data_IF_524797816531
#
_entry.id   IF_524797816531
#
_cell.length_a   1.000
_cell.length_b   1.000
_cell.length_c   1.000
_cell.angle_alpha   90.00
_cell.angle_beta   90.00
_cell.angle_gamma   90.00
#
_symmetry.space_group_name_H-M   'P 1'
#
loop_
_entity.id
_entity.type
_entity.pdbx_description
1 polymer ?
#
# COMPACT_ATOMS: atom_id res chain seq x y z
N UNK A 1 62.86 28.50 -26.50
CA UNK A 1 62.18 28.12 -27.68
C UNK A 1 60.25 28.54 -26.87
N UNK A 2 59.94 29.69 -27.50
CA UNK A 2 58.48 30.24 -27.04
C UNK A 2 57.31 29.12 -27.54
N UNK A 3 56.77 28.78 -26.48
CA UNK A 3 55.23 28.62 -27.22
C UNK A 3 54.17 28.90 -25.93
N UNK A 4 53.50 29.94 -26.40
CA UNK A 4 52.52 30.91 -25.81
C UNK A 4 51.07 30.53 -25.26
N UNK A 5 51.16 30.90 -24.10
CA UNK A 5 49.94 30.76 -23.34
C UNK A 5 48.60 31.23 -23.98
N UNK A 6 47.72 30.72 -24.99
CA UNK A 6 46.88 31.59 -25.73
C UNK A 6 45.61 31.99 -23.73
N UNK A 7 45.75 32.75 -23.80
CA UNK A 7 44.47 32.73 -22.70
C UNK A 7 43.59 33.31 -23.40
N UNK A 8 42.66 32.05 -23.63
CA UNK A 8 41.49 32.70 -23.98
C UNK A 8 40.21 33.00 -23.02
N UNK A 9 39.87 34.04 -22.87
CA UNK A 9 38.92 35.26 -22.12
C UNK A 9 37.86 35.07 -22.35
N UNK A 10 36.76 33.92 -22.73
CA UNK A 10 35.09 33.61 -22.84
C UNK A 10 34.24 34.06 -21.27
N UNK A 11 33.97 35.29 -21.17
CA UNK A 11 32.79 35.69 -21.44
C UNK A 11 31.82 34.75 -19.88
N UNK A 12 31.31 35.50 -19.10
CA UNK A 12 30.36 35.29 -18.84
C UNK A 12 29.06 34.32 -18.83
N UNK A 13 28.90 33.27 -18.63
CA UNK A 13 27.73 32.08 -18.97
C UNK A 13 27.84 31.13 -17.98
N UNK A 14 26.66 30.83 -17.33
CA UNK A 14 26.82 29.89 -16.59
C UNK A 14 27.24 28.29 -16.97
N UNK A 15 28.18 27.93 -16.23
CA UNK A 15 28.18 26.07 -17.15
C UNK A 15 28.83 25.59 -15.58
N UNK A 16 28.55 25.24 -14.54
CA UNK A 16 28.57 24.67 -13.68
C UNK A 16 27.61 23.52 -13.44
N UNK A 17 27.64 22.27 -14.08
CA UNK A 17 26.56 21.37 -14.34
C UNK A 17 27.53 19.89 -13.70
N UNK A 18 28.01 20.07 -12.93
CA UNK A 18 28.38 18.85 -12.22
C UNK A 18 27.42 18.11 -12.05
N UNK A 19 26.47 16.91 -12.79
CA UNK A 19 25.70 16.15 -12.20
C UNK A 19 26.27 15.19 -11.77
N UNK A 20 26.67 14.64 -10.60
CA UNK A 20 26.76 13.24 -10.40
C UNK A 20 25.60 12.78 -9.74
N UNK A 21 25.25 12.33 -10.74
CA UNK A 21 23.48 11.67 -9.98
C UNK A 21 23.60 10.56 -9.39
N UNK A 22 23.70 10.46 -8.15
CA UNK A 22 23.34 9.70 -6.82
C UNK A 22 23.17 8.48 -7.15
N UNK A 23 22.89 7.56 -7.41
CA UNK A 23 22.56 6.03 -7.72
C UNK A 23 21.37 6.26 -6.73
N UNK A 24 19.79 6.44 -7.32
CA UNK A 24 18.57 6.17 -6.25
C UNK A 24 18.96 4.86 -5.65
N UNK A 25 18.60 4.89 -4.38
CA UNK A 25 18.77 3.83 -3.51
C UNK A 25 17.49 2.90 -3.45
N UNK A 26 17.49 2.00 -4.42
CA UNK A 26 16.35 1.14 -4.70
C UNK A 26 17.19 0.47 -3.65
N UNK A 27 16.65 -0.41 -2.78
CA UNK A 27 17.15 -1.88 -1.79
C UNK A 27 17.11 -2.88 -2.37
N UNK A 28 18.19 -3.27 -2.95
CA UNK A 28 18.89 -3.92 -4.67
C UNK A 28 18.33 -5.68 -4.04
N UNK A 29 17.20 -6.06 -3.00
CA UNK A 29 17.17 -7.03 -2.33
C UNK A 29 15.62 -7.26 -2.99
N UNK A 30 15.28 -6.08 -3.72
CA UNK A 30 13.65 -6.05 -3.98
C UNK A 30 13.67 -5.09 -5.43
N UNK A 31 13.76 -4.94 -6.46
CA UNK A 31 14.08 -4.05 -7.76
C UNK A 31 12.73 -3.70 -8.12
N UNK A 32 11.24 -4.14 -7.40
CA UNK A 32 10.23 -4.08 -8.10
C UNK A 32 9.48 -2.19 -7.44
N UNK A 33 8.67 -1.72 -8.16
CA UNK A 33 8.10 -0.40 -8.04
C UNK A 33 7.00 -0.89 -6.55
N UNK A 34 7.33 -0.41 -5.67
CA UNK A 34 6.13 -0.13 -4.25
C UNK A 34 4.85 0.28 -5.06
N UNK A 35 3.87 -0.66 -4.32
CA UNK A 35 2.16 0.22 -4.84
C UNK A 35 1.85 1.42 -3.96
N UNK A 36 1.98 2.73 -4.75
CA UNK A 36 1.68 3.94 -4.51
C UNK A 36 1.09 4.67 -3.82
N UNK A 37 0.31 4.33 -3.45
CA UNK A 37 -1.04 4.84 -2.33
C UNK A 37 -1.78 3.97 -1.51
N UNK A 38 -2.30 3.65 -0.68
CA UNK A 38 -3.52 2.79 0.41
C UNK A 38 -4.05 3.15 -0.36
N UNK A 39 -5.66 1.55 -0.20
CA UNK A 39 -6.43 1.41 -0.49
C UNK A 39 -7.48 1.60 0.12
N UNK A 40 -8.77 2.18 -0.09
CA UNK A 40 -9.66 2.70 0.67
C UNK A 40 -10.76 1.94 1.26
N UNK A 41 -10.11 1.16 2.66
CA UNK A 41 -10.81 0.59 2.96
C UNK A 41 -12.47 1.06 3.68
N UNK A 42 -13.29 1.24 3.01
CA UNK A 42 -14.73 1.84 3.09
C UNK A 42 -16.36 0.89 3.86
N UNK A 43 -16.28 -0.20 3.48
CA UNK A 43 -17.20 -0.81 4.14
C UNK A 43 -16.73 -2.34 4.41
N UNK A 44 -17.53 -3.27 5.78
CA UNK A 44 -17.05 -4.39 6.32
C UNK A 44 -18.60 -4.53 6.29
N UNK A 45 -19.44 -5.55 5.83
CA UNK A 45 -20.34 -6.00 5.93
C UNK A 45 -19.53 -7.86 6.72
N UNK A 46 -20.44 -7.80 8.06
CA UNK A 46 -19.99 -8.79 9.39
C UNK A 46 -21.45 -9.77 9.14
N UNK A 47 -21.40 -10.81 9.14
CA UNK A 47 -22.29 -12.10 10.09
C UNK A 47 -21.78 -12.53 11.11
N UNK A 48 -21.95 -13.68 11.54
CA UNK A 48 -21.86 -14.61 12.95
C UNK A 48 -20.38 -14.72 13.36
N UNK A 49 -20.12 -14.67 11.97
CA UNK A 49 -18.61 -15.53 11.91
C UNK A 49 -18.05 -15.48 10.54
N UNK A 50 -18.21 -14.29 10.20
CA UNK A 50 -17.58 -13.60 8.82
C UNK A 50 -17.22 -12.13 8.76
N UNK A 51 -16.82 -12.10 7.97
CA UNK A 51 -16.33 -10.59 7.73
C UNK A 51 -16.02 -10.51 5.86
N UNK A 52 -17.21 -9.53 5.40
CA UNK A 52 -16.38 -9.26 3.89
C UNK A 52 -16.35 -7.77 3.59
N UNK A 53 -15.15 -7.92 3.44
CA UNK A 53 -14.30 -6.28 3.35
C UNK A 53 -14.60 -5.95 1.73
N UNK A 54 -14.76 -4.68 1.55
CA UNK A 54 -15.02 -3.83 0.59
C UNK A 54 -13.91 -2.66 0.76
N UNK A 55 -13.41 -2.51 -0.72
CA UNK A 55 -12.20 -1.27 -0.51
C UNK A 55 -11.93 -1.23 -2.25
N UNK A 56 -11.41 0.60 -2.30
CA UNK A 56 -11.08 0.53 -3.55
C UNK A 56 -9.67 0.07 -4.04
N UNK A 57 -9.18 -0.75 -4.98
CA UNK A 57 -7.84 -0.59 -5.32
C UNK A 57 -6.69 0.37 -5.58
N UNK A 58 -5.57 -0.18 -5.83
CA UNK A 58 -4.34 0.65 -6.36
C UNK A 58 -3.67 -0.08 -7.39
N UNK A 59 -3.62 0.71 -8.51
CA UNK A 59 -3.37 0.43 -9.61
C UNK A 59 -2.35 0.39 -10.30
N UNK A 60 -1.23 1.47 -9.17
CA UNK A 60 0.04 0.95 -9.83
C UNK A 60 0.91 0.07 -8.88
N UNK A 61 1.58 -0.48 -9.70
CA UNK A 61 1.99 -1.36 -8.94
C UNK A 61 1.88 -2.68 -8.23
N UNK A 62 0.84 -3.21 -8.46
CA UNK A 62 0.17 -4.36 -7.63
C UNK A 62 0.17 -5.78 -7.95
N UNK A 63 0.25 -6.34 -7.55
CA UNK A 63 0.02 -7.85 -7.52
C UNK A 63 -0.90 -8.80 -6.52
N UNK A 64 -1.50 -8.27 -5.48
CA UNK A 64 -2.37 -8.86 -4.80
C UNK A 64 -2.27 -7.91 -3.55
N UNK A 65 -2.97 -8.11 -2.39
CA UNK A 65 -3.35 -7.69 -1.47
C UNK A 65 -3.20 -8.46 0.03
N UNK A 66 -2.80 -7.53 1.10
CA UNK A 66 -2.64 -8.31 2.45
C UNK A 66 -3.83 -7.65 3.09
N UNK A 67 -4.78 -8.50 3.69
CA UNK A 67 -5.35 -8.03 4.71
C UNK A 67 -4.95 -8.25 6.03
N UNK A 68 -4.84 -7.42 7.20
CA UNK A 68 -4.35 -8.01 8.41
C UNK A 68 -5.35 -7.20 9.59
N UNK A 69 -5.41 -8.46 10.47
CA UNK A 69 -6.74 -8.35 11.45
C UNK A 69 -6.34 -8.83 12.70
N UNK A 70 -6.94 -8.18 13.90
CA UNK A 70 -7.30 -8.60 15.35
C UNK A 70 -7.72 -8.20 16.02
N UNK A 71 -8.11 -8.50 17.46
CA UNK A 71 -8.79 -7.81 18.88
C UNK A 71 -8.72 -6.42 18.92
N UNK A 72 -7.83 -5.82 18.83
CA UNK A 72 -7.56 -4.13 19.08
C UNK A 72 -7.00 -3.68 17.74
N UNK A 73 -7.01 -2.51 17.99
CA UNK A 73 -6.21 -1.57 16.67
C UNK A 73 -5.03 -1.51 16.60
N UNK A 74 -4.51 -1.94 15.91
CA UNK A 74 -2.81 -2.36 14.98
C UNK A 74 -2.39 -4.07 15.81
N UNK A 75 -3.60 -4.56 16.17
CA UNK A 75 -3.25 -6.42 16.26
C UNK A 75 -3.51 -6.82 15.08
N UNK A 76 -1.79 -7.15 14.93
CA UNK A 76 -2.10 -7.68 13.04
C UNK A 76 -1.64 -9.20 13.00
N UNK A 77 -2.36 -9.82 14.34
CA UNK A 77 -1.67 -11.51 14.66
C UNK A 77 -2.51 -12.65 13.21
N UNK A 78 -3.57 -11.93 12.59
CA UNK A 78 -4.30 -12.89 11.93
C UNK A 78 -3.62 -12.11 10.53
N UNK A 79 -3.36 -12.44 9.27
CA UNK A 79 -3.31 -11.88 7.95
C UNK A 79 -3.74 -13.07 6.93
N UNK A 80 -4.12 -12.01 5.79
CA UNK A 80 -4.41 -13.39 4.56
C UNK A 80 -3.79 -12.67 3.53
N UNK A 81 -3.32 -13.14 2.62
CA UNK A 81 -2.79 -12.82 1.25
C UNK A 81 -3.80 -13.25 -0.01
N UNK A 82 -3.73 -12.53 -0.87
CA UNK A 82 -4.77 -13.07 -1.89
C UNK A 82 -4.15 -12.20 -3.74
N UNK A 83 -4.18 -13.09 -4.32
CA UNK A 83 -3.41 -12.33 -5.79
C UNK A 83 -4.72 -11.70 -6.47
N UNK A 84 -4.57 -10.06 -6.63
CA UNK A 84 -5.40 -9.33 -7.58
C UNK A 84 -4.59 -8.74 -8.03
N UNK A 85 -4.61 -8.42 -9.35
CA UNK A 85 -4.04 -7.52 -9.92
C UNK A 85 -5.23 -5.88 -9.97
N UNK A 86 -4.12 -4.48 -10.79
CA UNK A 86 -5.52 -3.68 -11.12
C UNK A 86 -6.72 -3.26 -11.54
N UNK A 87 -7.48 -2.71 -11.07
CA UNK A 87 -9.12 -3.37 -11.45
C UNK A 87 -9.69 -1.45 -11.42
N UNK A 88 -10.47 -1.38 -12.35
CA UNK A 88 -11.63 0.26 -12.07
C UNK A 88 -12.60 0.11 -10.73
N UNK A 89 -13.25 -1.59 -10.39
CA UNK A 89 -14.27 -1.81 -9.58
C UNK A 89 -13.79 -1.59 -8.03
N UNK A 90 -14.96 -1.73 -7.51
CA UNK A 90 -14.68 -2.20 -5.72
C UNK A 90 -14.30 -3.73 -5.99
N UNK A 91 -13.19 -3.95 -4.91
CA UNK A 91 -12.21 -5.38 -4.77
C UNK A 91 -13.07 -6.00 -3.45
N UNK A 92 -13.97 -6.96 -3.11
CA UNK A 92 -14.37 -7.53 -2.07
C UNK A 92 -13.73 -8.58 -1.56
N UNK A 93 -13.97 -8.87 -0.36
CA UNK A 93 -12.57 -10.31 0.33
C UNK A 93 -13.48 -10.58 1.29
N UNK A 94 -13.89 -12.08 1.66
CA UNK A 94 -14.71 -12.51 2.21
C UNK A 94 -13.70 -13.16 3.59
N UNK A 95 -13.78 -13.05 4.66
CA UNK A 95 -13.00 -13.92 6.00
C UNK A 95 -13.97 -14.54 6.53
N UNK A 96 -13.77 -16.12 6.91
CA UNK A 96 -14.56 -16.97 7.45
C UNK A 96 -13.95 -16.94 8.66
N UNK A 97 -14.69 -18.42 9.32
CA UNK A 97 -14.36 -18.76 10.77
C UNK A 97 -13.81 -18.11 11.58
N UNK A 98 -14.75 -16.54 12.11
CA UNK A 98 -14.39 -15.75 13.29
C UNK A 98 -15.15 -16.01 13.76
N UNK A 99 -14.52 -15.74 15.47
CA UNK A 99 -15.29 -16.16 16.66
C UNK A 99 -16.58 -14.91 16.94
N UNK A 100 -17.48 -15.89 17.09
CA UNK A 100 -19.08 -15.06 17.62
C UNK A 100 -18.68 -14.30 18.66
N UNK A 101 -19.41 -12.72 18.45
CA UNK A 101 -19.13 -12.01 19.42
C UNK A 101 -18.56 -10.98 19.79
N UNK A 102 -17.49 -11.08 18.66
CA UNK A 102 -16.17 -10.84 18.66
C UNK A 102 -15.73 -9.39 18.22
N UNK A 103 -15.00 -8.69 18.57
CA UNK A 103 -14.41 -7.21 17.74
C UNK A 103 -12.99 -7.79 17.46
N UNK A 104 -13.49 -6.90 15.44
CA UNK A 104 -11.95 -7.47 15.12
C UNK A 104 -11.84 -5.70 14.47
N UNK A 105 -10.21 -5.73 14.22
CA UNK A 105 -9.99 -4.55 13.86
C UNK A 105 -9.54 -4.56 12.25
N UNK A 106 -9.31 -3.91 11.01
CA UNK A 106 -9.38 -4.61 10.05
C UNK A 106 -8.31 -3.42 8.97
N UNK A 107 -7.68 -4.06 8.39
CA UNK A 107 -6.35 -2.97 7.91
C UNK A 107 -6.24 -3.63 6.36
N UNK A 108 -6.12 -3.13 5.00
CA UNK A 108 -5.98 -3.56 3.75
C UNK A 108 -4.38 -2.58 3.25
N UNK A 109 -3.41 -3.58 2.77
CA UNK A 109 -2.60 -2.66 1.79
C UNK A 109 -2.32 -3.20 0.58
N UNK A 110 -1.84 -2.91 -0.59
CA UNK A 110 -1.99 -3.44 -1.59
C UNK A 110 0.16 -4.08 -1.78
N UNK A 111 -0.04 -5.36 -2.69
CA UNK A 111 1.50 -5.66 -2.08
C UNK A 111 1.91 -5.90 -3.75
N UNK A 112 3.20 -5.51 -3.90
CA UNK A 112 3.75 -5.80 -5.20
C UNK A 112 5.04 -6.66 -5.21
N UNK A 113 4.82 -8.09 -5.08
CA UNK A 113 6.10 -8.96 -4.63
C UNK A 113 6.42 -8.51 -3.13
N UNK A 114 7.89 -8.64 -3.57
CA UNK A 114 8.53 -8.25 -2.28
C UNK A 114 8.72 -6.38 -1.54
N UNK A 115 7.82 -5.76 -2.26
CA UNK A 115 7.11 -4.38 -1.81
C UNK A 115 5.80 -4.64 -1.32
N UNK A 116 5.95 -3.90 0.17
CA UNK A 116 4.55 -3.91 0.75
C UNK A 116 4.09 -2.10 0.60
N UNK A 117 2.53 -1.78 -0.31
CA UNK A 117 2.13 -0.36 -0.36
C UNK A 117 2.17 0.06 0.95
N UNK A 118 0.97 1.03 1.34
CA UNK A 118 0.84 1.99 2.62
C UNK A 118 -0.45 1.14 3.22
N UNK A 119 -0.52 0.72 4.19
CA UNK A 119 -1.92 0.42 4.56
C UNK A 119 -3.07 1.34 5.10
N UNK A 120 -4.16 1.08 4.77
CA UNK A 120 -5.70 1.63 4.55
C UNK A 120 -5.95 2.41 6.07
N UNK A 121 -6.86 3.13 6.65
CA UNK A 121 -7.35 3.16 7.61
C UNK A 121 -7.69 2.31 7.88
N UNK A 122 -7.81 1.77 9.47
CA UNK A 122 -8.53 0.67 10.61
C UNK A 122 -9.91 0.99 10.76
N UNK A 123 -10.83 -0.16 10.02
CA UNK A 123 -12.21 -0.45 10.37
C UNK A 123 -12.28 -1.31 11.34
N UNK A 124 -13.27 -0.89 12.34
CA UNK A 124 -13.62 -2.32 13.07
C UNK A 124 -14.76 -2.54 13.37
N UNK A 125 -14.76 -3.22 13.35
CA UNK A 125 -16.47 -4.58 13.19
C UNK A 125 -16.59 -5.32 14.10
N UNK A 126 -17.71 -5.89 14.34
CA UNK A 126 -18.14 -6.94 16.02
C UNK A 126 -19.12 -8.22 14.81
N UNK A 127 -18.46 -9.18 14.64
CA UNK A 127 -19.21 -10.47 14.52
C UNK A 127 -20.48 -10.38 15.47
N UNK A 128 -21.89 -10.71 14.90
CA UNK A 128 -23.29 -10.30 15.57
C UNK A 128 -24.19 -11.39 15.00
N UNK A 129 -25.39 -11.62 16.05
CA UNK A 129 -26.62 -12.37 15.04
C UNK A 129 -27.15 -11.99 14.09
N UNK A 130 -27.02 -12.23 12.94
CA UNK A 130 -27.71 -11.88 11.67
C UNK A 130 -26.54 -10.64 10.65
N UNK A 131 -26.51 -10.60 10.20
CA UNK A 131 -25.91 -9.36 8.85
C UNK A 131 -25.84 -7.98 9.36
N UNK A 132 -24.66 -7.36 9.67
CA UNK A 132 -24.83 -5.98 9.98
C UNK A 132 -23.46 -4.84 8.94
N UNK A 133 -23.77 -3.87 8.31
CA UNK A 133 -22.88 -3.49 7.60
C UNK A 133 -22.27 -2.16 8.95
N UNK A 134 -20.64 -2.27 8.61
CA UNK A 134 -19.90 -1.03 9.00
C UNK A 134 -19.30 -0.24 7.87
N UNK A 135 -19.07 1.06 7.93
CA UNK A 135 -18.76 2.04 6.86
C UNK A 135 -17.99 2.84 7.57
N UNK A 136 -16.96 2.81 7.48
CA UNK A 136 -15.87 3.95 7.45
C UNK A 136 -16.18 5.74 7.79
N UNK A 137 -16.16 5.93 8.86
CA UNK A 137 -16.58 7.40 8.93
C UNK A 137 -15.82 8.40 8.17
N UNK A 138 -16.36 9.67 7.26
CA UNK A 138 -15.86 10.40 6.27
C UNK A 138 -14.98 11.41 7.46
#
# INVERSE_FOLDING_TARGET
MKIAIRLVFTCLLWGLYFILATPVSADTRCPVEKPDHAPDLFQIDMTIDSASLFFTPVNNAVTGYLIAYGHYRGDDRFGVFFPSGPSDGVISFKIDYLQPNTRYYFRVQAVNDCRNGFWSDTLSARTNWGSKKYYRVK
#
